data_IF_229160198519
#
_entry.id   IF_229160198519
#
_cell.length_a   1.000
_cell.length_b   1.000
_cell.length_c   1.000
_cell.angle_alpha   90.00
_cell.angle_beta   90.00
_cell.angle_gamma   90.00
#
_symmetry.space_group_name_H-M   'P 1'
#
loop_
_entity.id
_entity.type
_entity.pdbx_description
1 polymer ?
#
# COMPACT_ATOMS: atom_id res chain seq x y z
N UNK A 1 31.83 29.61 -21.36
CA UNK A 1 31.17 28.68 -21.08
C UNK A 1 30.35 28.33 -19.09
N UNK A 2 29.85 28.69 -19.33
CA UNK A 2 28.60 28.61 -17.72
C UNK A 2 28.24 27.21 -17.93
N UNK A 3 28.69 26.41 -16.65
CA UNK A 3 28.08 25.04 -16.25
C UNK A 3 26.78 25.30 -16.00
N UNK A 4 25.94 24.40 -16.72
CA UNK A 4 24.64 23.85 -16.15
C UNK A 4 24.52 23.31 -15.47
N UNK A 5 24.23 24.37 -14.01
CA UNK A 5 23.90 23.92 -12.58
C UNK A 5 22.96 22.71 -12.56
N UNK A 6 23.61 21.86 -12.03
CA UNK A 6 22.64 20.07 -11.76
C UNK A 6 21.43 20.53 -11.10
N UNK A 7 20.31 21.06 -11.64
CA UNK A 7 18.88 21.37 -11.07
C UNK A 7 18.52 19.88 -10.42
N UNK A 8 18.16 20.32 -9.20
CA UNK A 8 17.57 18.89 -8.17
C UNK A 8 16.56 18.98 -9.10
N UNK A 9 16.38 17.82 -9.72
CA UNK A 9 14.77 16.89 -9.76
C UNK A 9 14.57 16.24 -8.69
N UNK A 10 13.27 17.27 -8.27
CA UNK A 10 12.35 16.99 -6.92
C UNK A 10 11.98 15.57 -7.66
N UNK A 11 12.47 14.46 -6.74
CA UNK A 11 11.76 12.76 -6.97
C UNK A 11 10.67 12.54 -6.39
N UNK A 12 9.35 12.74 -7.22
CA UNK A 12 8.10 12.55 -6.96
C UNK A 12 8.10 11.01 -6.59
N UNK A 13 7.52 10.66 -5.47
CA UNK A 13 7.11 9.13 -4.68
C UNK A 13 5.73 8.92 -4.72
N UNK A 14 6.07 7.81 -5.59
CA UNK A 14 4.33 7.28 -5.23
C UNK A 14 3.84 7.17 -4.23
N UNK A 15 2.42 7.75 -3.84
CA UNK A 15 1.89 7.51 -2.38
C UNK A 15 0.35 6.63 -2.40
N UNK A 16 0.43 5.44 -1.85
CA UNK A 16 -0.89 5.38 -1.51
C UNK A 16 -1.52 5.61 0.04
N UNK A 17 -2.84 6.66 -0.44
CA UNK A 17 -3.80 7.18 0.22
C UNK A 17 -4.56 5.99 0.69
N UNK A 18 -4.57 5.21 1.99
CA UNK A 18 -5.53 4.01 2.76
C UNK A 18 -6.40 5.16 3.64
N UNK A 19 -7.86 4.91 3.20
CA UNK A 19 -8.67 5.54 4.19
C UNK A 19 -9.53 4.23 4.89
N UNK A 20 -9.66 4.25 6.23
CA UNK A 20 -9.98 2.83 7.07
C UNK A 20 -11.62 2.97 7.57
N UNK A 21 -12.36 2.65 7.64
CA UNK A 21 -13.49 2.45 8.23
C UNK A 21 -14.25 1.21 8.83
N UNK A 22 -14.44 1.25 9.93
CA UNK A 22 -15.09 -0.22 10.37
C UNK A 22 -16.34 0.48 11.38
N UNK A 23 -17.93 -0.40 11.60
CA UNK A 23 -18.97 0.17 12.32
C UNK A 23 -18.59 0.42 13.80
N UNK A 24 -17.75 -0.80 14.50
CA UNK A 24 -17.13 -0.63 15.53
C UNK A 24 -16.19 -0.15 16.09
N UNK A 25 -15.33 0.38 15.29
CA UNK A 25 -13.67 1.09 15.15
C UNK A 25 -13.61 2.13 17.03
N UNK A 26 -14.70 2.33 17.39
CA UNK A 26 -14.45 3.13 18.52
C UNK A 26 -14.06 2.28 19.66
N UNK A 27 -15.14 1.36 19.72
CA UNK A 27 -15.21 0.07 20.94
C UNK A 27 -14.35 -1.16 21.24
N UNK A 28 -13.90 -1.58 19.52
CA UNK A 28 -12.73 -2.69 19.12
C UNK A 28 -11.39 -2.47 19.33
N UNK A 29 -11.45 -1.48 18.92
CA UNK A 29 -9.64 -0.86 19.15
C UNK A 29 -9.06 -1.32 17.64
N UNK A 30 -9.47 -2.11 16.62
CA UNK A 30 -9.04 -2.73 15.73
C UNK A 30 -7.83 -2.02 14.92
N UNK A 31 -7.71 -0.52 14.81
CA UNK A 31 -7.18 0.02 14.03
C UNK A 31 -6.11 1.05 15.12
N UNK A 32 -5.91 0.64 16.18
CA UNK A 32 -4.83 0.93 17.46
C UNK A 32 -3.65 0.92 17.27
N UNK A 33 -3.25 -0.01 16.37
CA UNK A 33 -1.74 -0.75 15.78
C UNK A 33 -1.43 0.33 14.62
N UNK A 34 -2.19 0.84 13.67
CA UNK A 34 -1.87 1.75 12.58
C UNK A 34 -1.98 2.64 13.03
N UNK A 35 -0.70 3.60 12.47
CA UNK A 35 -0.25 4.76 12.45
C UNK A 35 -0.70 5.67 11.60
N UNK A 36 -1.77 6.41 12.23
CA UNK A 36 -3.17 7.48 11.00
C UNK A 36 -1.76 8.56 10.64
N UNK A 37 -2.23 9.18 9.61
CA UNK A 37 -1.61 10.36 9.19
C UNK A 37 -0.27 10.43 9.46
N UNK A 38 0.58 9.57 9.43
CA UNK A 38 2.29 9.37 9.03
C UNK A 38 2.17 8.64 7.95
N UNK A 39 3.27 9.47 6.91
CA UNK A 39 3.92 8.99 5.67
C UNK A 39 4.35 7.58 6.13
N UNK A 40 4.68 6.28 5.95
CA UNK A 40 5.52 5.61 6.18
C UNK A 40 5.58 4.93 4.08
N UNK A 41 7.36 4.83 4.39
CA UNK A 41 8.46 4.62 3.46
C UNK A 41 8.16 3.35 2.85
N UNK A 42 7.99 2.45 2.13
CA UNK A 42 7.81 0.82 2.29
C UNK A 42 8.91 0.93 0.73
N UNK A 43 9.65 -0.26 1.14
CA UNK A 43 10.27 -0.44 -0.04
C UNK A 43 9.40 -0.90 -1.72
N UNK A 44 9.53 -1.02 -2.87
CA UNK A 44 9.00 -0.98 -4.08
C UNK A 44 8.63 -2.99 -4.42
N UNK A 45 9.73 -3.18 -3.78
CA UNK A 45 9.99 -4.83 -3.74
C UNK A 45 9.36 -5.24 -2.55
N UNK A 46 8.83 -4.64 -1.08
CA UNK A 46 8.34 -5.27 -0.21
C UNK A 46 7.36 -5.25 -0.49
N UNK A 47 6.20 -6.50 0.22
CA UNK A 47 5.06 -6.63 0.28
C UNK A 47 4.20 -6.36 1.45
N UNK A 48 3.79 -5.54 1.86
CA UNK A 48 3.06 -4.71 3.15
C UNK A 48 1.62 -6.05 3.32
N UNK A 49 1.41 -6.47 3.66
CA UNK A 49 0.50 -7.37 4.41
C UNK A 49 -0.59 -6.59 5.89
N UNK A 50 -1.30 -6.94 5.72
CA UNK A 50 -2.59 -7.01 6.64
C UNK A 50 -3.12 -7.86 7.35
N UNK A 51 -3.26 -8.00 8.26
CA UNK A 51 -4.03 -8.69 9.33
C UNK A 51 -3.81 -9.07 10.75
N UNK A 52 -4.09 -9.80 11.60
CA UNK A 52 -4.03 -9.93 12.77
C UNK A 52 -2.99 -10.88 13.68
N UNK A 53 -1.89 -11.21 12.62
CA UNK A 53 -0.36 -11.87 12.78
C UNK A 53 0.44 -10.99 12.30
N UNK A 54 0.98 -10.48 13.92
CA UNK A 54 2.23 -9.26 14.06
C UNK A 54 3.05 -9.91 13.98
N UNK A 55 3.25 -11.57 13.76
CA UNK A 55 5.04 -11.80 13.21
C UNK A 55 5.48 -11.72 12.02
N UNK A 56 4.16 -11.45 11.02
CA UNK A 56 3.77 -11.53 9.45
C UNK A 56 3.45 -10.34 8.85
N UNK A 57 2.33 -9.94 9.52
CA UNK A 57 1.61 -8.32 8.58
C UNK A 57 2.64 -7.04 9.62
N UNK A 58 2.49 -6.29 8.86
CA UNK A 58 3.53 -5.06 8.99
C UNK A 58 2.43 -3.91 9.24
N UNK A 59 1.33 -4.06 9.37
CA UNK A 59 -0.13 -3.37 9.20
C UNK A 59 -1.02 -4.48 10.25
N UNK A 60 -0.82 -4.25 11.67
CA UNK A 60 -1.95 -5.02 12.13
C UNK A 60 -3.36 -4.97 12.90
N UNK A 61 -4.30 -5.38 12.54
CA UNK A 61 -5.65 -5.39 12.69
C UNK A 61 -6.03 -6.05 13.52
N UNK A 62 -5.98 -5.61 14.90
CA UNK A 62 -6.36 -6.03 16.24
C UNK A 62 -7.85 -6.45 16.21
N UNK A 63 -8.54 -7.83 15.85
CA UNK A 63 -9.80 -8.20 15.62
C UNK A 63 -9.44 -9.64 15.43
N UNK A 64 -10.69 -10.59 16.88
CA UNK A 64 -10.27 -12.29 16.32
C UNK A 64 -11.16 -12.36 15.23
N UNK A 65 -11.64 -11.96 14.33
CA UNK A 65 -12.68 -11.95 12.85
C UNK A 65 -12.01 -11.43 12.18
N UNK A 66 -10.73 -10.84 12.19
CA UNK A 66 -9.68 -10.98 11.12
C UNK A 66 -9.08 -12.23 10.64
N UNK A 67 -8.25 -12.27 9.64
CA UNK A 67 -7.30 -13.41 9.28
C UNK A 67 -5.85 -13.01 9.64
N UNK A 68 -5.28 -14.51 9.72
CA UNK A 68 -3.74 -14.02 10.15
C UNK A 68 -3.11 -13.29 9.75
N UNK A 69 -3.30 -13.12 8.17
CA UNK A 69 -3.30 -12.37 6.99
C UNK A 69 -4.21 -12.24 6.34
N UNK A 70 -5.14 -10.86 6.22
CA UNK A 70 -6.27 -10.51 5.71
C UNK A 70 -5.98 -10.38 4.38
N UNK A 71 -5.19 -9.18 3.62
CA UNK A 71 -4.81 -8.78 2.37
C UNK A 71 -3.02 -8.48 2.41
N UNK A 72 -2.54 -8.51 1.28
CA UNK A 72 -1.46 -7.86 1.20
C UNK A 72 -1.35 -7.15 -0.12
N UNK A 73 -0.26 -5.69 -0.07
CA UNK A 73 -0.06 -5.17 -1.08
C UNK A 73 1.15 -4.91 -1.81
N UNK A 74 1.36 -4.98 -3.10
CA UNK A 74 2.86 -5.73 -4.05
C UNK A 74 2.35 -3.98 -4.72
N UNK A 75 3.41 -3.42 -4.79
CA UNK A 75 3.94 -2.11 -6.04
C UNK A 75 4.87 -2.71 -6.81
N UNK A 76 4.27 -2.76 -8.58
CA UNK A 76 5.12 -3.07 -8.97
C UNK A 76 5.02 -2.19 -10.82
N UNK A 77 6.47 -1.99 -11.04
CA UNK A 77 6.24 -1.20 -12.26
C UNK A 77 6.13 -1.91 -13.59
N UNK A 78 5.03 -1.34 -14.55
CA UNK A 78 4.44 -1.85 -15.53
C UNK A 78 5.54 -1.48 -17.03
N UNK A 79 6.25 -2.43 -17.29
CA UNK A 79 7.03 -2.72 -18.33
C UNK A 79 6.83 -1.70 -19.51
N UNK A 80 5.61 -1.47 -19.62
CA UNK A 80 5.21 -0.77 -20.70
C UNK A 80 5.12 0.90 -21.12
N UNK A 81 5.37 1.70 -20.17
CA UNK A 81 6.05 3.01 -20.51
C UNK A 81 6.94 3.49 -19.87
N UNK A 82 8.17 3.15 -20.17
CA UNK A 82 9.92 3.66 -19.75
C UNK A 82 9.67 5.27 -19.55
N UNK A 83 9.20 6.46 -19.82
CA UNK A 83 9.10 7.38 -20.00
C UNK A 83 8.42 8.17 -18.84
N UNK A 84 7.17 7.40 -18.21
CA UNK A 84 6.42 7.57 -17.20
C UNK A 84 6.86 6.68 -15.78
N UNK A 85 7.56 7.11 -14.66
CA UNK A 85 7.49 6.19 -13.36
C UNK A 85 6.77 5.52 -12.45
N UNK A 86 5.43 5.58 -13.61
CA UNK A 86 4.12 5.16 -12.85
C UNK A 86 3.91 3.87 -11.94
N UNK A 87 4.47 3.55 -10.65
CA UNK A 87 4.37 2.58 -9.67
C UNK A 87 3.13 1.96 -9.65
N UNK A 88 2.33 0.73 -10.06
CA UNK A 88 1.11 0.32 -10.06
C UNK A 88 1.32 -0.32 -8.61
N UNK A 89 -0.26 -0.53 -8.14
CA UNK A 89 -0.02 -1.03 -7.10
C UNK A 89 -1.00 -2.44 -7.51
N UNK A 90 -1.37 -3.62 -7.17
CA UNK A 90 -1.92 -4.93 -6.78
C UNK A 90 -1.86 -5.69 -5.38
N UNK A 91 -3.42 -5.47 -4.78
CA UNK A 91 -4.09 -6.11 -4.00
C UNK A 91 -4.05 -7.14 -4.12
N UNK A 92 -3.40 -8.51 -3.37
CA UNK A 92 -3.87 -9.72 -2.93
C UNK A 92 -4.99 -9.90 -1.50
N UNK A 93 -6.08 -11.06 -1.81
CA UNK A 93 -6.88 -11.24 -0.88
C UNK A 93 -7.41 -12.30 -1.24
N UNK A 94 -7.45 -13.30 0.15
CA UNK A 94 -8.19 -14.59 -0.04
C UNK A 94 -9.70 -14.52 0.34
N UNK A 95 -10.71 -14.80 -0.56
CA UNK A 95 -12.58 -14.87 -0.03
C UNK A 95 -12.44 -16.49 -0.47
N UNK A 96 -12.99 -17.33 0.76
CA UNK A 96 -13.07 -18.63 0.54
C UNK A 96 -12.44 -19.58 0.10
N UNK A 97 -11.17 -19.51 -0.01
CA UNK A 97 -9.79 -20.02 -0.11
C UNK A 97 -9.54 -19.87 -1.77
N UNK A 98 -10.20 -19.07 -2.18
CA UNK A 98 -9.93 -18.69 -3.55
C UNK A 98 -9.36 -17.54 -3.69
N UNK A 99 -7.71 -17.23 -4.09
CA UNK A 99 -6.83 -16.34 -4.46
C UNK A 99 -7.33 -15.12 -5.26
N UNK A 100 -7.77 -13.78 -4.61
CA UNK A 100 -8.31 -13.18 -5.60
C UNK A 100 -7.45 -11.99 -6.05
N UNK A 101 -6.75 -11.02 -6.93
CA UNK A 101 -6.47 -10.10 -6.97
C UNK A 101 -6.89 -8.82 -7.64
N UNK A 102 -6.76 -7.78 -7.32
CA UNK A 102 -7.23 -6.37 -7.69
C UNK A 102 -5.70 -5.62 -8.34
N UNK A 103 -5.74 -5.39 -9.43
CA UNK A 103 -4.44 -4.50 -10.01
C UNK A 103 -5.56 -2.59 -9.53
N UNK A 104 -4.91 -1.57 -9.19
CA UNK A 104 -5.09 -0.54 -8.99
C UNK A 104 -3.77 0.38 -9.73
N UNK A 105 -4.24 1.25 -10.82
CA UNK A 105 -3.92 1.37 -11.43
C UNK A 105 -4.00 3.20 -11.14
N UNK A 106 -3.22 4.09 -11.43
CA UNK A 106 -3.29 5.76 -11.36
C UNK A 106 -4.32 5.91 -12.22
N UNK A 107 -5.36 6.35 -12.53
CA UNK A 107 -6.33 7.00 -13.06
C UNK A 107 -5.93 8.89 -13.41
N UNK A 108 -6.05 8.72 -14.70
CA UNK A 108 -5.77 9.86 -15.54
C UNK A 108 -6.86 10.97 -15.32
N UNK A 109 -7.41 11.68 -14.45
CA UNK A 109 -8.29 12.58 -14.47
C UNK A 109 -8.26 13.22 -16.11
N UNK A 110 -9.42 12.56 -17.04
CA UNK A 110 -9.39 13.55 -18.22
C UNK A 110 -10.25 14.74 -18.29
#
# INVERSE_FOLDING_TARGET
MTSFEEAETEETVTCLHLTFYHPGQDEKMMFRCLNFCKREQVRADDVAKFGRDSSVCRYNLMDTRVSRIQFSLQFYRKLQFPILSSLNIRMHFSINHSKKTIIITEGRDS
#
